data_IF_047544046531
#
_entry.id   IF_047544046531
#
_cell.length_a   1.000
_cell.length_b   1.000
_cell.length_c   1.000
_cell.angle_alpha   90.00
_cell.angle_beta   90.00
_cell.angle_gamma   90.00
#
_symmetry.space_group_name_H-M   'P 1'
#
loop_
_entity.id
_entity.type
_entity.pdbx_description
1 polymer ?
#
# COMPACT_ATOMS: atom_id res chain seq x y z
N UNK A 1 -7.18 -14.79 -11.73
CA UNK A 1 -6.85 -14.99 -10.27
C UNK A 1 -6.36 -13.82 -9.74
N UNK A 2 -6.35 -14.23 -8.61
CA UNK A 2 -5.59 -12.98 -7.65
C UNK A 2 -4.49 -13.63 -6.54
N UNK A 3 -3.57 -13.54 -6.74
CA UNK A 3 -2.32 -14.10 -5.82
C UNK A 3 -1.76 -12.46 -4.92
N UNK A 4 -2.08 -13.05 -3.81
CA UNK A 4 -1.15 -11.53 -3.08
C UNK A 4 -0.36 -12.82 -2.14
N UNK A 5 0.47 -12.00 -1.97
CA UNK A 5 2.10 -12.23 -1.22
C UNK A 5 2.72 -13.16 -2.29
N UNK A 6 2.70 -13.05 -3.82
CA UNK A 6 3.28 -14.21 -4.60
C UNK A 6 4.31 -14.17 -4.50
N UNK A 7 5.55 -13.10 -3.50
CA UNK A 7 7.12 -13.56 -3.25
C UNK A 7 6.82 -15.01 -2.75
N UNK A 8 6.02 -15.07 -1.60
CA UNK A 8 5.97 -16.33 -0.73
C UNK A 8 6.19 -17.53 -1.85
N UNK A 9 4.71 -17.37 -2.58
CA UNK A 9 4.77 -18.61 -3.56
C UNK A 9 5.23 -18.45 -4.55
N UNK A 10 6.74 -17.58 -5.32
CA UNK A 10 6.56 -17.87 -6.31
C UNK A 10 7.94 -16.74 -6.16
N UNK A 11 8.98 -17.39 -5.01
CA UNK A 11 10.44 -16.92 -4.63
C UNK A 11 11.27 -17.01 -5.48
N UNK A 12 12.60 -16.30 -6.03
CA UNK A 12 13.22 -16.50 -6.58
C UNK A 12 14.35 -17.87 -6.37
N UNK A 13 14.78 -18.71 -7.19
CA UNK A 13 15.60 -20.17 -7.13
C UNK A 13 16.66 -20.16 -6.66
N UNK A 14 17.58 -18.52 -6.71
CA UNK A 14 18.34 -18.17 -6.71
C UNK A 14 18.96 -17.90 -5.18
N UNK A 15 18.00 -18.00 -4.22
CA UNK A 15 17.68 -18.19 -2.75
C UNK A 15 18.54 -19.48 -2.24
N UNK A 16 19.33 -19.55 -1.68
CA UNK A 16 20.31 -20.49 -1.04
C UNK A 16 19.83 -21.79 0.33
N UNK A 17 18.34 -20.83 0.79
CA UNK A 17 17.42 -21.39 1.53
C UNK A 17 16.14 -22.30 1.05
N UNK A 18 16.48 -22.21 0.16
CA UNK A 18 15.12 -22.80 -0.87
C UNK A 18 15.23 -24.30 -0.92
N UNK A 19 14.39 -24.91 -0.41
CA UNK A 19 13.97 -26.52 -0.31
C UNK A 19 13.58 -26.73 -1.55
N UNK A 20 13.88 -27.58 -2.52
CA UNK A 20 13.61 -28.43 -3.41
C UNK A 20 11.94 -28.50 -3.44
N UNK A 21 11.40 -28.94 -2.57
CA UNK A 21 9.59 -28.75 -3.11
C UNK A 21 9.16 -27.13 -3.11
N UNK A 22 9.56 -26.13 -2.99
CA UNK A 22 9.81 -25.19 -3.33
C UNK A 22 10.21 -24.82 -4.67
N UNK A 23 10.64 -25.43 -5.45
CA UNK A 23 11.46 -25.27 -6.58
C UNK A 23 10.49 -25.79 -7.68
N UNK A 24 9.80 -27.21 -7.36
CA UNK A 24 8.97 -27.60 -7.87
C UNK A 24 7.62 -26.76 -7.56
N UNK A 25 7.45 -25.98 -6.60
CA UNK A 25 5.95 -25.03 -6.90
C UNK A 25 6.24 -24.09 -7.65
N UNK A 26 7.39 -23.38 -7.37
CA UNK A 26 7.10 -22.33 -8.34
C UNK A 26 7.37 -22.67 -9.91
N UNK A 27 8.36 -23.76 -10.31
CA UNK A 27 8.30 -24.49 -11.71
C UNK A 27 6.88 -24.45 -12.18
N UNK A 28 5.98 -25.25 -11.13
CA UNK A 28 4.37 -25.62 -11.32
C UNK A 28 3.94 -24.31 -11.69
N UNK A 29 3.57 -23.44 -10.80
CA UNK A 29 3.05 -21.91 -11.24
C UNK A 29 3.48 -21.20 -12.39
N UNK A 30 4.71 -21.35 -12.93
CA UNK A 30 4.94 -20.97 -14.22
C UNK A 30 4.70 -21.52 -15.45
N UNK A 31 4.27 -22.97 -15.48
CA UNK A 31 3.38 -23.79 -16.34
C UNK A 31 2.15 -23.53 -16.29
N UNK A 32 1.56 -23.24 -15.10
CA UNK A 32 0.42 -22.67 -14.89
C UNK A 32 0.10 -21.69 -15.84
N UNK A 33 0.78 -20.24 -15.51
CA UNK A 33 0.53 -19.22 -15.84
C UNK A 33 0.92 -19.68 -17.49
N UNK A 34 1.85 -20.13 -18.40
CA UNK A 34 1.83 -20.33 -19.57
C UNK A 34 0.88 -20.95 -20.54
N UNK A 35 -0.20 -22.02 -19.53
CA UNK A 35 -1.03 -22.73 -19.88
C UNK A 35 -2.10 -21.86 -19.97
N UNK A 36 -2.23 -21.00 -18.98
CA UNK A 36 -3.37 -20.01 -19.29
C UNK A 36 -3.16 -19.23 -20.44
N UNK A 37 -2.03 -18.26 -20.84
CA UNK A 37 -1.53 -17.76 -21.87
C UNK A 37 -2.15 -18.26 -23.17
N UNK A 38 -1.55 -19.73 -23.21
CA UNK A 38 -2.67 -20.79 -24.13
C UNK A 38 -3.65 -20.62 -24.91
N UNK A 39 -4.31 -21.12 -23.18
CA UNK A 39 -5.84 -21.17 -23.42
C UNK A 39 -6.72 -20.02 -24.19
N UNK A 40 -7.44 -20.36 -24.85
CA UNK A 40 -8.51 -19.35 -25.60
C UNK A 40 -9.55 -18.47 -24.65
N UNK A 41 -9.30 -18.51 -23.40
CA UNK A 41 -9.79 -18.11 -22.49
C UNK A 41 -9.87 -16.62 -21.94
N UNK A 42 -10.63 -15.97 -22.11
CA UNK A 42 -10.32 -14.60 -21.46
C UNK A 42 -9.62 -14.59 -19.71
N UNK A 43 -9.09 -15.01 -19.40
CA UNK A 43 -8.38 -14.90 -17.84
C UNK A 43 -7.21 -14.08 -17.54
N UNK A 44 -7.36 -13.29 -16.69
CA UNK A 44 -6.21 -12.80 -15.80
C UNK A 44 -5.41 -13.25 -14.53
N UNK A 45 -4.30 -13.25 -14.81
CA UNK A 45 -3.45 -13.45 -12.96
C UNK A 45 -3.17 -12.27 -13.03
N UNK A 46 -3.61 -11.66 -11.34
CA UNK A 46 -2.88 -10.49 -10.69
C UNK A 46 -2.04 -10.73 -9.57
N UNK A 47 -0.84 -10.48 -9.21
CA UNK A 47 -0.05 -10.98 -8.72
C UNK A 47 0.39 -9.86 -7.54
N UNK A 48 0.63 -9.66 -6.88
CA UNK A 48 0.77 -8.60 -5.37
C UNK A 48 1.82 -9.15 -4.90
N UNK A 49 3.00 -7.92 -4.26
CA UNK A 49 3.76 -8.73 -3.75
C UNK A 49 4.22 -7.18 -3.19
N UNK A 50 4.90 -6.90 -1.82
CA UNK A 50 5.80 -5.78 -1.54
C UNK A 50 7.36 -6.15 -1.92
N UNK A 51 7.73 -6.95 -2.14
CA UNK A 51 9.13 -7.60 -2.45
C UNK A 51 9.20 -7.95 -3.60
N UNK A 52 8.92 -6.89 -5.16
CA UNK A 52 8.84 -7.28 -6.27
C UNK A 52 11.33 -8.43 -6.80
N UNK A 53 12.01 -7.89 -6.08
CA UNK A 53 13.43 -8.29 -6.37
C UNK A 53 13.23 -9.96 -5.80
N UNK A 54 12.35 -10.12 -4.76
CA UNK A 54 12.61 -11.71 -4.51
C UNK A 54 11.64 -12.20 -4.69
N UNK A 55 10.80 -12.03 -6.33
CA UNK A 55 9.98 -12.41 -7.09
C UNK A 55 10.76 -13.54 -8.17
N UNK A 56 11.09 -14.21 -8.46
CA UNK A 56 11.53 -15.10 -9.45
C UNK A 56 11.58 -14.61 -10.69
N UNK A 57 12.89 -14.29 -11.74
CA UNK A 57 12.93 -13.47 -12.78
C UNK A 57 11.58 -14.18 -13.73
N UNK A 58 11.82 -15.40 -13.68
CA UNK A 58 10.85 -16.04 -15.05
C UNK A 58 9.51 -15.82 -14.88
N UNK A 59 8.89 -15.81 -13.58
CA UNK A 59 7.70 -15.09 -13.27
C UNK A 59 7.71 -13.49 -13.48
N UNK A 60 8.59 -12.42 -13.45
CA UNK A 60 8.36 -11.53 -13.92
C UNK A 60 8.54 -10.94 -15.21
N UNK A 61 8.80 -11.69 -15.94
CA UNK A 61 9.01 -11.59 -17.17
C UNK A 61 8.07 -12.39 -18.28
N UNK A 62 6.74 -12.90 -16.87
CA UNK A 62 5.55 -13.12 -18.11
C UNK A 62 4.29 -11.99 -17.44
N UNK A 63 4.78 -11.26 -16.75
CA UNK A 63 3.47 -10.17 -16.50
C UNK A 63 3.80 -9.40 -17.69
N UNK A 64 2.70 -8.96 -18.08
CA UNK A 64 2.11 -8.08 -19.05
C UNK A 64 2.56 -6.79 -18.82
N UNK A 65 2.60 -6.52 -17.36
CA UNK A 65 2.31 -5.08 -17.00
C UNK A 65 2.92 -5.03 -15.76
N UNK A 66 3.26 -4.33 -15.06
CA UNK A 66 4.58 -4.21 -13.63
C UNK A 66 3.62 -2.79 -13.05
N UNK A 67 2.23 -2.98 -11.88
CA UNK A 67 1.88 -1.63 -11.48
C UNK A 67 3.12 -1.51 -10.16
N UNK A 68 3.81 -0.39 -9.67
CA UNK A 68 4.11 0.32 -8.51
C UNK A 68 3.81 0.94 -7.72
N UNK A 69 2.77 0.67 -6.84
CA UNK A 69 1.65 1.54 -5.41
C UNK A 69 2.90 2.46 -4.66
N UNK A 70 2.73 3.35 -4.69
CA UNK A 70 3.84 4.26 -3.97
C UNK A 70 3.28 5.40 -3.04
N UNK A 71 3.65 5.50 -1.99
CA UNK A 71 2.91 6.65 -1.21
C UNK A 71 2.12 7.97 -2.01
N UNK A 72 0.74 7.91 -0.98
CA UNK A 72 0.31 9.16 -1.81
C UNK A 72 1.12 10.56 -2.23
N UNK A 73 1.05 11.34 -3.17
CA UNK A 73 1.41 12.50 -2.85
C UNK A 73 0.63 13.05 -2.62
N UNK A 74 0.81 14.80 -2.49
CA UNK A 74 0.22 15.86 -1.85
C UNK A 74 -1.48 16.05 -2.31
N UNK A 75 -1.48 15.57 -3.51
CA UNK A 75 -3.00 15.74 -4.42
C UNK A 75 -3.80 14.44 -3.82
N UNK A 76 -3.18 13.51 -3.92
CA UNK A 76 -4.14 12.73 -3.17
C UNK A 76 -4.11 12.76 -2.25
N UNK A 77 -3.32 13.00 -1.33
CA UNK A 77 -3.39 12.93 0.47
C UNK A 77 -4.74 14.19 0.53
N UNK A 78 -4.86 15.22 0.18
CA UNK A 78 -5.84 15.93 -0.23
C UNK A 78 -7.15 15.45 -0.62
N UNK A 79 -7.03 14.54 -1.49
CA UNK A 79 -8.45 14.26 -2.38
C UNK A 79 -8.99 13.26 -1.38
N UNK A 80 -7.85 12.23 -0.26
CA UNK A 80 -8.63 11.22 0.71
C UNK A 80 -9.22 12.19 1.56
N UNK A 81 -8.07 13.21 2.16
CA UNK A 81 -8.32 13.47 3.59
C UNK A 81 -9.82 14.51 3.44
N UNK A 82 -9.83 15.48 2.06
CA UNK A 82 -11.14 15.76 1.42
C UNK A 82 -12.14 15.26 1.85
N UNK A 83 -12.42 14.15 0.93
CA UNK A 83 -13.36 13.40 0.71
C UNK A 83 -14.15 12.70 1.93
N UNK A 84 -12.89 12.55 3.11
CA UNK A 84 -13.39 11.68 4.52
C UNK A 84 -13.73 12.89 5.33
N UNK A 85 -13.56 14.01 5.38
CA UNK A 85 -13.35 14.70 6.76
C UNK A 85 -14.47 16.16 6.41
N UNK A 86 -14.44 16.73 5.07
CA UNK A 86 -15.14 17.33 5.09
C UNK A 86 -16.79 17.55 5.14
N UNK A 87 -17.27 15.81 5.09
CA UNK A 87 -18.49 15.90 5.31
C UNK A 87 -18.57 15.77 7.16
N UNK A 88 -17.40 16.00 7.72
CA UNK A 88 -17.16 16.04 9.63
C UNK A 88 -17.24 17.65 9.86
N UNK A 89 -17.39 18.48 8.74
CA UNK A 89 -17.25 19.80 8.97
C UNK A 89 -15.96 20.26 9.00
N UNK A 90 -14.78 19.78 8.42
CA UNK A 90 -13.23 20.47 7.93
C UNK A 90 -13.13 21.72 6.69
N UNK A 91 -13.18 22.32 7.19
CA UNK A 91 -13.17 23.56 6.13
C UNK A 91 -11.61 22.77 5.48
N UNK A 92 -11.91 23.62 3.95
CA UNK A 92 -10.51 23.33 2.91
C UNK A 92 -9.14 23.78 3.93
N UNK A 93 -9.30 24.96 4.06
CA UNK A 93 -7.97 25.49 4.68
C UNK A 93 -7.50 24.34 5.85
N UNK A 94 -8.56 24.01 6.73
CA UNK A 94 -7.69 22.47 8.09
C UNK A 94 -7.72 21.34 7.16
N UNK A 95 -8.03 20.89 6.39
CA UNK A 95 -7.82 19.58 5.45
C UNK A 95 -6.39 20.32 4.84
N UNK A 96 -6.03 21.04 4.04
CA UNK A 96 -4.99 21.69 3.78
C UNK A 96 -3.75 21.73 4.98
N UNK A 97 -3.83 21.96 6.38
CA UNK A 97 -3.15 21.76 7.58
C UNK A 97 -3.26 20.13 7.69
N UNK A 98 -3.92 19.40 7.23
CA UNK A 98 -3.87 17.76 7.54
C UNK A 98 -2.84 17.72 6.52
N UNK A 99 -3.09 17.96 5.49
CA UNK A 99 -2.21 17.57 4.12
C UNK A 99 -0.67 17.64 4.36
N UNK A 100 -0.20 19.20 4.78
CA UNK A 100 0.98 19.36 5.26
C UNK A 100 1.74 18.72 6.39
N UNK A 101 0.67 18.69 7.61
CA UNK A 101 1.02 17.37 8.77
C UNK A 101 1.33 16.06 8.39
N UNK A 102 0.75 15.78 7.21
CA UNK A 102 1.12 14.17 6.91
C UNK A 102 1.76 13.90 5.91
N UNK A 103 2.80 15.04 5.34
CA UNK A 103 3.19 14.80 4.10
C UNK A 103 5.07 14.55 4.54
N UNK A 104 5.94 14.83 4.04
CA UNK A 104 7.16 14.44 4.53
C UNK A 104 7.58 16.36 5.06
N UNK A 105 8.28 16.00 6.12
CA UNK A 105 8.52 17.29 7.07
C UNK A 105 8.17 17.20 8.42
N UNK A 106 7.77 18.07 9.22
CA UNK A 106 7.24 18.17 10.52
C UNK A 106 8.14 17.31 11.68
N UNK A 107 9.01 16.24 11.50
CA UNK A 107 9.17 15.37 12.21
C UNK A 107 9.11 13.90 11.51
N UNK A 108 8.78 13.76 10.15
CA UNK A 108 8.97 12.66 9.15
C UNK A 108 9.62 12.68 8.16
N UNK A 109 10.22 11.45 8.19
CA UNK A 109 11.20 11.30 6.98
C UNK A 109 10.39 10.76 5.85
N UNK A 110 9.35 10.04 5.89
CA UNK A 110 8.56 10.16 4.61
C UNK A 110 6.46 10.84 5.33
N UNK A 111 6.28 10.27 4.19
CA UNK A 111 5.09 10.90 4.33
C UNK A 111 4.06 9.58 4.29
N UNK A 112 2.81 9.85 5.11
CA UNK A 112 1.33 8.90 5.13
C UNK A 112 1.14 7.92 4.06
N UNK A 113 1.34 6.58 4.29
CA UNK A 113 0.33 5.78 3.46
C UNK A 113 -1.05 5.90 3.44
N UNK A 114 -1.99 5.31 2.35
CA UNK A 114 -2.98 5.49 2.10
C UNK A 114 -3.87 4.75 3.32
N UNK A 115 -3.35 3.66 3.83
CA UNK A 115 -3.42 3.08 5.07
C UNK A 115 -3.49 3.98 6.44
N UNK A 116 -2.21 4.19 6.40
CA UNK A 116 -2.16 5.53 7.61
C UNK A 116 -3.06 6.54 7.30
N UNK A 117 -4.03 7.20 6.77
CA UNK A 117 -4.90 8.40 6.04
C UNK A 117 -6.34 7.73 6.30
N UNK A 118 -6.45 6.33 6.19
CA UNK A 118 -7.61 5.94 5.58
C UNK A 118 -8.05 4.97 7.21
N UNK A 119 -7.36 4.15 7.71
CA UNK A 119 -7.54 3.28 8.76
C UNK A 119 -6.75 3.36 10.25
N UNK A 120 -5.81 4.73 10.05
CA UNK A 120 -5.46 5.25 11.71
C UNK A 120 -5.69 6.52 11.70
N UNK A 121 -5.35 7.71 11.09
CA UNK A 121 -5.72 8.85 10.93
C UNK A 121 -6.76 9.54 10.98
N UNK A 122 -8.07 8.85 9.96
CA UNK A 122 -9.31 9.30 10.41
C UNK A 122 -9.99 9.01 11.42
N UNK A 123 -10.14 7.50 11.38
CA UNK A 123 -10.66 7.36 12.52
C UNK A 123 -10.53 7.46 14.20
N UNK A 124 -8.96 8.15 14.29
CA UNK A 124 -8.44 8.71 15.49
C UNK A 124 -8.99 9.77 15.53
N UNK A 125 -9.33 10.95 14.37
CA UNK A 125 -9.45 11.85 14.38
C UNK A 125 -11.20 11.82 14.95
N UNK A 126 -11.76 10.85 14.24
CA UNK A 126 -13.29 10.75 14.93
C UNK A 126 -13.17 10.17 16.22
N UNK A 127 -12.48 9.46 16.75
CA UNK A 127 -12.71 8.99 18.48
C UNK A 127 -12.30 9.75 18.99
N UNK A 128 -11.39 10.61 18.94
CA UNK A 128 -11.16 11.57 19.91
C UNK A 128 -12.21 12.67 19.51
N UNK A 129 -12.99 12.64 19.13
CA UNK A 129 -14.62 14.03 18.82
C UNK A 129 -15.67 13.02 19.75
N UNK A 130 -15.65 12.16 19.63
CA UNK A 130 -16.99 11.14 20.04
C UNK A 130 -16.90 10.96 21.52
N UNK A 131 -18.17 10.90 22.01
CA UNK A 131 -19.56 10.95 21.22
C UNK A 131 -19.99 12.01 20.98
N UNK A 132 -19.43 13.27 22.01
CA UNK A 132 -19.97 14.44 22.81
C UNK A 132 -19.41 15.68 21.74
N UNK A 133 -18.40 15.66 21.01
CA UNK A 133 -17.89 17.19 20.63
C UNK A 133 -17.28 16.44 18.64
N UNK A 134 -17.55 17.99 18.34
CA UNK A 134 -17.47 18.00 17.19
C UNK A 134 -15.94 17.75 16.37
N UNK A 135 -15.83 17.32 15.38
CA UNK A 135 -14.46 17.24 14.71
C UNK A 135 -14.02 19.00 14.50
N UNK A 136 -12.66 18.98 15.26
CA UNK A 136 -12.01 20.47 15.30
C UNK A 136 -10.45 20.27 14.67
N UNK A 137 -10.53 21.03 13.36
CA UNK A 137 -9.80 21.16 12.81
C UNK A 137 -8.52 21.09 12.79
N UNK A 138 -7.86 21.97 14.70
CA UNK A 138 -6.65 21.94 15.16
C UNK A 138 -5.86 20.76 15.91
N UNK A 139 -7.53 20.43 16.30
CA UNK A 139 -7.04 19.03 17.03
C UNK A 139 -6.62 18.29 16.32
N UNK A 140 -7.85 17.64 15.03
CA UNK A 140 -6.64 16.41 13.86
C UNK A 140 -5.47 16.77 13.50
N UNK A 141 -5.10 18.43 13.12
CA UNK A 141 -3.80 18.30 12.99
C UNK A 141 -2.56 17.95 14.05
N UNK A 142 -2.98 18.32 15.13
CA UNK A 142 -2.06 17.87 16.20
C UNK A 142 -2.38 15.98 16.09
N UNK A 143 -2.97 15.61 15.71
CA UNK A 143 -3.30 14.39 16.23
C UNK A 143 -2.56 13.60 15.16
N UNK A 144 -2.42 14.17 13.78
CA UNK A 144 -1.78 13.83 12.67
C UNK A 144 0.23 14.03 12.85
N UNK A 145 -0.24 15.49 13.40
CA UNK A 145 1.54 15.55 13.86
C UNK A 145 2.12 14.90 15.18
N UNK A 146 1.77 14.14 16.00
CA UNK A 146 1.94 13.27 16.83
C UNK A 146 2.11 11.93 16.25
N UNK A 147 1.27 11.22 15.60
CA UNK A 147 1.27 10.01 14.69
C UNK A 147 2.36 10.05 13.87
N UNK A 148 3.18 8.55 14.52
CA UNK A 148 4.10 8.05 13.24
C UNK A 148 3.73 7.80 11.91
N UNK A 149 4.11 8.03 10.98
CA UNK A 149 4.00 7.40 9.47
C UNK A 149 4.37 5.79 9.22
N UNK A 150 3.72 4.72 9.14
CA UNK A 150 4.66 3.58 8.71
C UNK A 150 5.65 3.78 8.07
N UNK A 151 6.76 2.92 8.31
CA UNK A 151 8.48 3.02 8.07
C UNK A 151 8.21 2.41 6.27
N UNK A 152 9.09 3.23 6.04
CA UNK A 152 9.61 2.64 4.40
C UNK A 152 9.82 1.21 4.13
N UNK A 153 8.55 0.16 3.61
CA UNK A 153 9.13 -1.07 3.31
C UNK A 153 10.44 -0.94 2.74
N UNK A 154 12.04 -1.42 3.26
CA UNK A 154 12.69 -1.24 2.53
C UNK A 154 13.29 -3.20 2.11
N UNK A 155 13.28 -3.54 0.67
CA UNK A 155 13.74 -4.32 0.09
C UNK A 155 14.64 -4.27 -0.13
N UNK A 156 15.16 -5.65 1.15
CA UNK A 156 16.89 -5.69 1.06
C UNK A 156 17.15 -6.78 -0.15
N UNK A 157 17.77 -6.11 -0.77
CA UNK A 157 18.53 -6.57 -2.17
C UNK A 157 19.50 -7.45 -1.59
#
# INVERSE_FOLDING_TARGET
MFVDEADALAQSRESLQMHHEDRAGVNAFIRGIDRLAQAKVPAAVIMCTNRLSALDPAVRRRAADILTFTRPDESQRRHVLYERLEPLGLSKAQVDGLVAATGVGNGHDVGFTFSDLTQRLIPSIVLDAYPDRSVEGKRAIEIAQQMTPTPAFRDRA
#
